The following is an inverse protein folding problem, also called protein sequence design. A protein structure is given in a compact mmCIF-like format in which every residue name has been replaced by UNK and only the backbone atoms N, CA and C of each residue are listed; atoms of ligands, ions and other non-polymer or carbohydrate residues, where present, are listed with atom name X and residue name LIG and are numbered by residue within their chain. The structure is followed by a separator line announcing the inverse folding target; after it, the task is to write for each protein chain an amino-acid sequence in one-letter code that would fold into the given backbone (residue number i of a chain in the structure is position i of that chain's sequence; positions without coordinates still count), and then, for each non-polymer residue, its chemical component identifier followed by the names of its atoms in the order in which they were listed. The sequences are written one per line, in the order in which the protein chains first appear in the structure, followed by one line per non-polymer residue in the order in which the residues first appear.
data_IF_595592939019
#
_entry.id   IF_595592939019
#
_cell.length_a   1.000
_cell.length_b   1.000
_cell.length_c   1.000
_cell.angle_alpha   90.00
_cell.angle_beta   90.00
_cell.angle_gamma   90.00
#
_symmetry.space_group_name_H-M   'P 1'
#
loop_
_entity.id
_entity.type
_entity.pdbx_description
1 polymer ?
#
# COMPACT_ATOMS: atom_id res chain seq x y z
N UNK A 1 -8.03 11.37 -12.62
CA UNK A 1 -8.22 10.48 -11.31
C UNK A 1 -7.03 11.41 -9.97
N UNK A 2 -8.06 11.00 -8.58
CA UNK A 2 -7.46 11.83 -7.38
C UNK A 2 -5.78 11.68 -7.34
N UNK A 3 -5.31 12.68 -7.66
CA UNK A 3 -3.74 13.19 -7.10
C UNK A 3 -2.88 11.65 -5.92
N UNK A 4 -3.90 11.68 -4.82
CA UNK A 4 -3.75 10.80 -3.61
C UNK A 4 -3.14 9.51 -4.05
N UNK A 5 -3.71 8.80 -5.43
CA UNK A 5 -3.74 7.50 -5.60
C UNK A 5 -2.35 7.38 -6.60
N UNK A 6 -1.94 8.38 -6.96
CA UNK A 6 -0.42 8.47 -8.19
C UNK A 6 -0.91 7.84 -9.26
N UNK A 7 -2.19 7.59 -9.73
CA UNK A 7 -2.59 6.68 -10.51
C UNK A 7 -2.71 7.45 -11.38
N UNK A 8 -1.73 7.46 -13.14
CA UNK A 8 -2.52 7.88 -14.21
C UNK A 8 -1.48 8.43 -15.02
N UNK A 9 -0.10 8.55 -14.93
CA UNK A 9 1.06 9.00 -15.33
C UNK A 9 1.72 8.00 -16.47
N UNK A 10 1.33 6.52 -16.42
CA UNK A 10 2.01 5.23 -16.95
C UNK A 10 1.55 5.33 -18.08
N UNK A 11 1.90 5.11 -19.13
CA UNK A 11 1.40 4.70 -20.60
C UNK A 11 1.06 3.22 -20.63
N UNK A 12 1.09 2.17 -19.51
CA UNK A 12 0.24 1.15 -19.40
C UNK A 12 -1.16 1.41 -18.49
N UNK A 13 -1.79 2.74 -18.40
CA UNK A 13 -2.80 2.56 -17.66
C UNK A 13 -3.75 3.34 -18.86
N UNK A 14 -5.04 2.41 -18.80
CA UNK A 14 -5.97 2.73 -19.53
C UNK A 14 -6.28 4.32 -19.87
N UNK A 15 -7.15 4.61 -20.85
CA UNK A 15 -7.23 6.08 -21.08
C UNK A 15 -8.52 6.19 -20.43
N UNK A 16 -9.63 5.35 -19.89
CA UNK A 16 -10.87 4.95 -19.16
C UNK A 16 -10.33 4.40 -17.96
N UNK A 17 -10.83 5.04 -16.63
CA UNK A 17 -10.57 4.16 -15.44
C UNK A 17 -11.90 4.31 -14.67
N UNK A 18 -12.20 2.77 -14.48
CA UNK A 18 -13.56 3.00 -13.46
C UNK A 18 -13.44 2.19 -12.27
N UNK A 19 -13.14 2.95 -11.09
CA UNK A 19 -13.27 3.03 -10.10
C UNK A 19 -14.56 2.36 -9.18
N UNK A 20 -15.39 1.63 -9.16
CA UNK A 20 -16.74 0.91 -8.38
C UNK A 20 -16.30 0.98 -7.12
N UNK A 21 -17.90 1.28 -5.71
CA UNK A 21 -17.79 0.85 -4.95
C UNK A 21 -17.37 -0.20 -4.09
N UNK A 22 -16.99 -0.60 -3.05
CA UNK A 22 -16.93 -1.46 -2.59
C UNK A 22 -18.45 -2.72 -2.73
N UNK A 23 -17.92 -3.39 -2.98
CA UNK A 23 -19.22 -4.57 -3.12
C UNK A 23 -19.59 -4.69 -4.75
N UNK A 24 -19.31 -3.98 -5.52
CA UNK A 24 -19.42 -3.69 -6.91
C UNK A 24 -18.28 -4.34 -7.84
N UNK A 25 -18.52 -4.70 -8.84
CA UNK A 25 -17.83 -5.43 -10.19
C UNK A 25 -17.72 -4.74 -11.33
N UNK A 26 -17.03 -4.94 -12.34
CA UNK A 26 -17.17 -4.25 -13.40
C UNK A 26 -16.15 -5.13 -14.59
N UNK A 27 -17.45 -4.90 -15.81
CA UNK A 27 -17.19 -6.35 -16.50
C UNK A 27 -17.45 -5.67 -17.72
N UNK A 28 -16.78 -5.56 -18.65
CA UNK A 28 -17.27 -5.32 -19.97
C UNK A 28 -17.42 -6.05 -21.01
N UNK A 29 -17.31 -7.60 -20.66
CA UNK A 29 -17.94 -8.69 -21.40
C UNK A 29 -19.12 -9.03 -20.62
N UNK A 30 -20.38 -9.17 -21.46
CA UNK A 30 -21.68 -9.23 -21.18
C UNK A 30 -21.84 -11.02 -20.67
N UNK A 31 -20.92 -11.58 -21.32
CA UNK A 31 -20.64 -13.19 -21.05
C UNK A 31 -19.91 -13.71 -20.06
N UNK A 32 -19.39 -12.83 -19.89
CA UNK A 32 -18.82 -12.88 -17.97
C UNK A 32 -20.03 -13.71 -17.21
N UNK A 33 -20.52 -14.69 -17.43
CA UNK A 33 -21.91 -15.22 -16.55
C UNK A 33 -21.25 -15.70 -15.12
N UNK A 34 -19.71 -15.77 -15.12
CA UNK A 34 -18.72 -16.41 -13.80
C UNK A 34 -19.06 -15.24 -13.00
N UNK A 35 -19.82 -14.97 -12.38
CA UNK A 35 -19.65 -14.52 -10.95
C UNK A 35 -19.74 -15.30 -9.94
N UNK A 36 -18.22 -16.07 -9.47
CA UNK A 36 -18.06 -16.38 -8.45
C UNK A 36 -18.55 -15.40 -7.13
N UNK A 37 -19.35 -15.44 -6.67
CA UNK A 37 -19.89 -15.04 -5.24
C UNK A 37 -18.19 -15.26 -4.19
N UNK A 38 -17.83 -14.37 -4.04
CA UNK A 38 -16.84 -14.35 -3.30
C UNK A 38 -16.50 -12.92 -2.75
N UNK A 39 -14.95 -13.10 -2.08
CA UNK A 39 -14.45 -11.51 -1.73
C UNK A 39 -13.47 -10.98 -2.39
N UNK A 40 -13.90 -9.90 -3.09
CA UNK A 40 -12.79 -8.98 -3.96
C UNK A 40 -11.92 -7.91 -3.29
N UNK A 41 -11.32 -7.33 -4.22
CA UNK A 41 -10.10 -6.36 -3.79
C UNK A 41 -9.96 -4.98 -4.93
N UNK A 42 -8.91 -4.00 -4.58
CA UNK A 42 -8.71 -3.72 -5.77
C UNK A 42 -9.40 -2.08 -5.42
N UNK A 43 -10.21 -1.94 -4.93
CA UNK A 43 -11.06 -0.61 -4.42
C UNK A 43 -9.75 0.59 -4.17
N UNK A 44 -10.40 1.25 -3.72
CA UNK A 44 -10.12 2.24 -3.31
C UNK A 44 -9.18 2.24 -1.80
N UNK A 45 -7.54 2.56 -1.92
CA UNK A 45 -6.72 2.02 -0.83
C UNK A 45 -6.68 2.70 0.65
N UNK A 46 -7.90 3.47 0.65
CA UNK A 46 -7.88 4.34 2.06
C UNK A 46 -8.95 3.49 2.50
N UNK A 47 -9.32 2.74 2.25
CA UNK A 47 -11.02 1.55 2.65
C UNK A 47 -10.13 0.89 3.68
N UNK A 48 -11.25 0.76 4.61
CA UNK A 48 -10.89 -0.06 6.03
C UNK A 48 -10.47 -1.30 5.55
N UNK A 49 -11.43 -1.90 4.64
CA UNK A 49 -11.40 -3.34 4.27
C UNK A 49 -10.37 -3.46 2.87
N UNK A 50 -9.66 -2.50 2.54
CA UNK A 50 -8.21 -2.69 1.73
C UNK A 50 -6.99 -2.32 2.41
N UNK A 51 -7.29 -2.19 3.99
CA UNK A 51 -5.93 -2.36 4.90
C UNK A 51 -4.81 -3.42 4.97
N UNK A 52 -3.81 -3.57 4.65
CA UNK A 52 -2.78 -4.54 4.80
C UNK A 52 -2.78 -4.90 6.68
N UNK A 53 -1.94 -5.95 6.90
CA UNK A 53 -1.59 -5.99 8.54
C UNK A 53 0.36 -5.77 8.05
N UNK A 54 0.35 -4.58 9.04
CA UNK A 54 1.79 -4.88 9.27
C UNK A 54 2.60 -4.89 10.52
N UNK A 55 3.28 -6.05 10.72
CA UNK A 55 3.82 -6.13 12.00
C UNK A 55 5.65 -6.17 11.82
N UNK A 56 5.79 -5.38 12.55
CA UNK A 56 7.55 -5.73 12.58
C UNK A 56 8.23 -6.11 14.21
N UNK A 57 8.90 -7.23 13.89
CA UNK A 57 9.68 -8.08 15.23
C UNK A 57 11.15 -7.49 15.12
N UNK A 58 11.75 -7.23 16.03
CA UNK A 58 13.61 -7.50 15.66
C UNK A 58 14.02 -6.47 16.72
N UNK A 59 15.41 -6.67 16.86
CA UNK A 59 16.49 -5.68 17.75
C UNK A 59 16.67 -4.41 17.03
N UNK A 60 15.98 -4.11 16.14
CA UNK A 60 16.39 -2.71 15.74
C UNK A 60 14.89 -1.95 15.94
N UNK A 61 13.93 -2.60 16.41
CA UNK A 61 12.22 -1.78 16.25
C UNK A 61 11.87 -1.47 17.93
N UNK A 62 11.83 -0.69 17.60
CA UNK A 62 10.75 -0.51 19.50
C UNK A 62 9.60 -1.58 19.69
N UNK A 63 9.89 -1.83 20.47
CA UNK A 63 8.97 -2.93 21.16
C UNK A 63 7.56 -2.17 21.77
N UNK A 64 6.44 -3.52 21.52
CA UNK A 64 5.42 -2.12 21.87
C UNK A 64 4.93 -1.10 21.33
N UNK A 65 5.50 -0.49 20.10
CA UNK A 65 4.96 0.16 19.11
C UNK A 65 3.71 -0.18 18.62
N UNK A 66 3.28 0.89 18.97
CA UNK A 66 1.74 0.93 17.98
C UNK A 66 2.04 2.00 17.09
N UNK A 67 1.77 1.81 15.55
CA UNK A 67 1.71 3.20 15.06
C UNK A 67 0.37 3.61 15.29
N UNK A 68 0.24 4.96 15.27
CA UNK A 68 -0.92 6.21 15.22
C UNK A 68 -1.65 6.12 14.00
N UNK A 69 -1.05 5.95 12.88
CA UNK A 69 -1.91 6.20 11.78
C UNK A 69 -1.11 4.73 10.49
N UNK A 70 -2.11 4.23 9.65
CA UNK A 70 -1.58 3.60 8.49
C UNK A 70 -0.70 4.17 7.70
N UNK A 71 0.64 3.58 7.31
CA UNK A 71 1.62 3.60 6.66
C UNK A 71 1.15 3.43 5.09
N UNK A 72 1.71 3.93 4.27
CA UNK A 72 1.85 3.50 2.94
C UNK A 72 2.97 2.66 2.72
N UNK A 73 2.77 1.21 1.92
CA UNK A 73 3.50 -0.21 1.81
C UNK A 73 4.82 1.03 1.40
N UNK A 74 4.76 1.49 0.11
CA UNK A 74 5.63 1.90 -0.26
C UNK A 74 7.04 2.24 0.64
N UNK A 75 6.76 2.45 2.14
CA UNK A 75 7.35 2.50 3.29
C UNK A 75 7.98 1.75 3.65
N UNK A 76 8.08 0.09 3.21
CA UNK A 76 9.01 -0.96 3.65
C UNK A 76 9.98 -1.17 2.74
N UNK A 77 9.70 -0.57 2.14
CA UNK A 77 11.57 -0.35 0.80
C UNK A 77 12.71 0.18 1.82
N UNK A 78 12.45 1.21 1.95
CA UNK A 78 13.50 1.70 2.61
C UNK A 78 13.91 1.34 4.08
N UNK A 79 12.98 0.94 4.84
CA UNK A 79 12.76 0.64 6.41
C UNK A 79 13.36 -0.84 5.99
N UNK A 80 13.36 -1.98 4.51
CA UNK A 80 14.45 -3.10 5.29
C UNK A 80 15.72 -2.43 4.44
N UNK A 81 16.61 -1.23 3.63
CA UNK A 81 17.18 -1.10 3.24
C UNK A 81 17.57 -0.83 4.49
N UNK A 82 17.01 0.46 5.44
CA UNK A 82 17.69 0.84 6.58
C UNK A 82 18.02 -0.45 7.52
N UNK A 83 17.59 -1.69 7.67
CA UNK A 83 17.78 -2.55 8.58
C UNK A 83 19.10 -3.40 7.96
N UNK A 84 19.06 -3.42 6.85
CA UNK A 84 20.55 -4.16 6.37
C UNK A 84 21.57 -3.51 5.77
N UNK A 85 21.35 -2.16 6.38
CA UNK A 85 22.63 -1.17 6.50
C UNK A 85 22.92 -0.78 4.77
N UNK A 86 21.57 -0.93 3.70
CA UNK A 86 21.93 -0.41 2.13
C UNK A 86 21.41 1.17 1.99
N UNK A 87 22.45 1.62 1.33
CA UNK A 87 21.76 3.17 0.63
C UNK A 87 20.36 2.40 -0.32
N UNK A 88 19.43 3.20 0.01
CA UNK A 88 17.98 3.40 -0.89
C UNK A 88 18.44 3.70 -2.14
N UNK A 89 18.11 3.22 -3.12
CA UNK A 89 17.52 3.69 -4.45
C UNK A 89 16.49 5.11 -4.51
N UNK A 90 16.62 5.84 -5.69
CA UNK A 90 15.82 6.42 -5.99
C UNK A 90 14.09 5.98 -5.64
N UNK A 91 13.28 5.82 -4.94
CA UNK A 91 12.21 5.99 -4.38
C UNK A 91 10.74 6.58 -3.54
N UNK A 92 9.42 6.48 -4.12
CA UNK A 92 8.70 7.42 -3.98
C UNK A 92 8.15 7.81 -1.84
N UNK A 93 8.74 7.03 -0.88
CA UNK A 93 8.39 6.43 0.31
C UNK A 93 8.92 8.15 0.89
N UNK A 94 8.13 8.45 1.94
CA UNK A 94 8.83 9.28 2.98
C UNK A 94 9.01 8.60 4.27
N UNK A 95 10.98 9.00 4.52
CA UNK A 95 11.58 9.07 5.15
C UNK A 95 10.35 8.94 6.60
N UNK A 96 10.07 9.73 6.87
CA UNK A 96 9.20 10.43 7.84
C UNK A 96 8.33 9.26 8.49
N UNK A 97 7.59 8.63 7.48
CA UNK A 97 6.35 7.06 7.73
C UNK A 97 7.29 5.91 8.55
N UNK A 98 8.63 5.69 8.50
CA UNK A 98 9.17 4.79 8.90
C UNK A 98 9.93 5.00 10.17
N UNK A 99 10.82 6.08 10.34
CA UNK A 99 11.59 6.24 11.24
C UNK A 99 10.70 6.40 13.04
N UNK A 100 9.35 6.70 13.21
CA UNK A 100 8.72 6.37 14.58
C UNK A 100 9.32 5.11 15.50
N UNK A 101 9.15 4.01 14.87
CA UNK A 101 9.49 2.29 14.83
C UNK A 101 10.52 1.93 14.89
N UNK A 102 11.74 2.65 14.46
CA UNK A 102 13.36 2.25 14.58
C UNK A 102 13.93 2.69 16.34
N UNK A 103 14.28 1.81 16.89
CA UNK A 103 15.23 2.60 17.59
C UNK A 103 16.59 3.26 17.16
N UNK A 104 16.78 3.88 17.79
CA UNK A 104 17.64 5.02 17.93
C UNK A 104 19.43 4.24 17.72
N UNK A 105 20.06 4.51 16.09
CA UNK A 105 21.11 3.21 16.08
C UNK A 105 22.11 3.37 17.76
N UNK A 106 22.95 3.09 18.30
CA UNK A 106 24.16 3.25 19.10
C UNK A 106 24.98 3.85 17.89
#
# INVERSE_FOLDING_TARGET
MPARFHYGSNKRIGELLILPDEGAMVYFDPAIKTFKKGGAHGYDNERASMQALFLGVGPHLKKGFFLSRSIPNIAVYPLICRLLDIKPSANDADLSDVQPFLRSQP
#
